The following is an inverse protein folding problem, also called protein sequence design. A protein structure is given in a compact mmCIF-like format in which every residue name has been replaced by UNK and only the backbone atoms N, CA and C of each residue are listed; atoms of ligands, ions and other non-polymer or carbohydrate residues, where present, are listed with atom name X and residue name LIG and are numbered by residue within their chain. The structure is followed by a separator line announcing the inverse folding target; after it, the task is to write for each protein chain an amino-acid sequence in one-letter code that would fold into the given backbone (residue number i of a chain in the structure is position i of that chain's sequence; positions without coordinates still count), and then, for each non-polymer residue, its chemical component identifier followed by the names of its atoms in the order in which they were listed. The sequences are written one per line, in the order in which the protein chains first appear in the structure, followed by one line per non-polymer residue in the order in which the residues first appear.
data_IF_003238369340
#
_entry.id   IF_003238369340
#
_cell.length_a   1.000
_cell.length_b   1.000
_cell.length_c   1.000
_cell.angle_alpha   90.00
_cell.angle_beta   90.00
_cell.angle_gamma   90.00
#
_symmetry.space_group_name_H-M   'P 1'
#
loop_
_entity.id
_entity.type
_entity.pdbx_description
1 polymer ?
#
# COMPACT_ATOMS: atom_id res chain seq x y z
N UNK A 1 22.73 -2.29 17.90
CA UNK A 1 21.43 -2.19 17.26
C UNK A 1 20.00 -2.16 18.00
N UNK A 2 20.77 -3.19 19.56
CA UNK A 2 19.25 -3.10 19.78
C UNK A 2 18.66 -1.90 20.85
N UNK A 3 20.02 -1.54 21.07
CA UNK A 3 19.97 0.07 21.64
C UNK A 3 19.18 1.36 20.93
N UNK A 4 19.28 1.01 19.81
CA UNK A 4 19.01 1.76 18.95
C UNK A 4 17.60 1.82 18.31
N UNK A 5 17.10 0.40 18.10
CA UNK A 5 15.37 0.16 18.50
C UNK A 5 14.82 0.19 19.33
N UNK A 6 14.47 0.91 19.62
CA UNK A 6 13.44 0.92 21.00
C UNK A 6 12.12 0.75 20.48
N UNK A 7 11.83 1.25 19.30
CA UNK A 7 10.78 0.72 18.81
C UNK A 7 10.17 -0.68 18.60
N UNK A 8 11.16 -1.75 18.03
CA UNK A 8 11.44 -2.99 17.70
C UNK A 8 10.61 -2.70 16.49
N UNK A 9 11.26 -1.42 15.70
CA UNK A 9 11.05 -1.76 13.79
C UNK A 9 11.48 -2.86 13.33
N UNK A 10 12.50 -3.03 13.77
CA UNK A 10 13.28 -4.59 13.07
C UNK A 10 12.77 -5.66 13.23
N UNK A 11 12.04 -6.32 14.11
CA UNK A 11 11.00 -7.22 14.73
C UNK A 11 9.74 -7.03 14.02
N UNK A 12 9.32 -6.36 13.60
CA UNK A 12 8.22 -5.93 12.61
C UNK A 12 8.43 -5.85 11.53
N UNK A 13 9.97 -5.57 10.96
CA UNK A 13 10.48 -5.78 9.64
C UNK A 13 10.08 -7.75 8.90
N UNK A 14 11.18 -8.19 9.91
CA UNK A 14 11.22 -9.38 10.10
C UNK A 14 9.50 -10.33 9.87
N UNK A 15 8.66 -9.53 10.76
CA UNK A 15 7.21 -10.32 11.13
C UNK A 15 6.55 -9.85 9.56
N UNK A 16 6.88 -9.20 8.80
CA UNK A 16 5.95 -8.86 7.66
C UNK A 16 5.20 -10.09 6.90
N UNK A 17 5.94 -11.08 6.56
CA UNK A 17 5.74 -12.28 5.61
C UNK A 17 4.56 -13.14 6.77
N UNK A 18 5.06 -13.29 8.21
CA UNK A 18 3.80 -13.99 8.50
C UNK A 18 2.68 -12.92 9.23
N UNK A 19 2.60 -11.66 8.89
CA UNK A 19 1.95 -10.97 9.21
C UNK A 19 0.50 -10.91 7.75
N UNK A 20 1.47 -11.28 6.71
CA UNK A 20 0.77 -11.47 5.29
C UNK A 20 0.12 -12.81 5.25
N UNK A 21 0.34 -13.75 6.18
CA UNK A 21 -0.01 -15.45 6.19
C UNK A 21 -1.32 -15.15 6.69
N UNK A 22 -1.05 -14.48 8.11
CA UNK A 22 -2.49 -14.50 8.90
C UNK A 22 -2.91 -13.87 8.28
N UNK A 23 -2.97 -12.57 7.50
CA UNK A 23 -4.10 -11.38 7.15
C UNK A 23 -4.87 -12.46 5.61
N UNK A 24 -4.38 -13.02 4.83
CA UNK A 24 -5.05 -13.98 4.15
C UNK A 24 -5.49 -15.02 5.17
N UNK A 25 -5.33 -15.39 5.81
CA UNK A 25 -6.22 -16.26 6.41
C UNK A 25 -7.38 -16.17 7.62
N UNK A 26 -7.05 -14.59 7.72
CA UNK A 26 -8.33 -13.96 8.24
C UNK A 26 -9.49 -14.03 7.39
N UNK A 27 -9.59 -13.89 6.31
CA UNK A 27 -10.76 -13.62 5.67
C UNK A 27 -11.17 -14.52 5.13
N UNK A 28 -12.43 -15.42 5.52
CA UNK A 28 -12.61 -16.60 4.40
C UNK A 28 -14.16 -16.46 4.79
N UNK A 29 -15.06 -17.12 3.72
CA UNK A 29 -16.51 -17.03 4.15
C UNK A 29 -17.30 -17.99 5.67
N UNK A 30 -16.21 -18.94 6.18
CA UNK A 30 -16.74 -19.49 7.44
C UNK A 30 -16.72 -18.65 8.33
N UNK A 31 -16.19 -17.49 8.76
CA UNK A 31 -15.85 -16.64 9.47
C UNK A 31 -16.60 -15.80 9.03
N UNK A 32 -17.12 -14.87 7.44
CA UNK A 32 -18.31 -13.85 7.26
C UNK A 32 -18.75 -14.53 6.51
N UNK A 33 -20.27 -14.69 6.72
CA UNK A 33 -20.97 -15.03 5.88
C UNK A 33 -21.29 -13.88 5.05
N UNK A 34 -21.53 -12.92 5.44
CA UNK A 34 -21.77 -11.60 4.88
C UNK A 34 -21.00 -11.32 3.49
N UNK A 35 -19.94 -11.83 3.30
CA UNK A 35 -19.19 -12.27 1.84
C UNK A 35 -19.75 -12.71 0.51
N UNK A 36 -20.24 -13.39 0.84
CA UNK A 36 -21.43 -14.76 -0.33
C UNK A 36 -22.08 -13.66 -0.71
N UNK A 37 -23.19 -12.51 0.55
CA UNK A 37 -24.48 -12.09 -0.16
C UNK A 37 -23.52 -10.75 -0.90
N UNK A 38 -22.47 -10.40 -0.28
CA UNK A 38 -21.46 -8.98 -1.32
C UNK A 38 -21.22 -9.50 -2.48
N UNK A 39 -21.02 -10.79 -2.58
CA UNK A 39 -20.10 -11.29 -4.04
C UNK A 39 -20.68 -11.20 -5.06
N UNK A 40 -22.53 -10.99 -4.88
CA UNK A 40 -23.03 -11.33 -6.27
C UNK A 40 -23.86 -9.79 -6.10
N UNK A 41 -23.50 -8.53 -5.53
CA UNK A 41 -24.20 -7.63 -5.80
C UNK A 41 -23.39 -7.08 -6.94
N UNK A 42 -24.36 -6.24 -8.27
CA UNK A 42 -23.38 -5.42 -9.71
C UNK A 42 -22.88 -4.24 -8.87
N UNK A 43 -21.60 -4.49 -7.91
CA UNK A 43 -20.76 -3.31 -7.92
C UNK A 43 -20.04 -2.57 -9.01
N UNK A 44 -20.80 -1.59 -8.86
CA UNK A 44 -19.86 -0.52 -10.04
C UNK A 44 -18.24 -0.48 -10.16
N UNK A 45 -17.89 0.14 -8.50
CA UNK A 45 -16.24 -0.41 -8.09
C UNK A 45 -16.26 -0.42 -6.88
N UNK A 46 -14.91 -0.10 -6.34
CA UNK A 46 -14.40 0.02 -4.93
C UNK A 46 -13.71 1.25 -4.47
N UNK A 47 -14.24 1.93 -3.49
CA UNK A 47 -13.90 3.30 -2.98
C UNK A 47 -13.03 3.08 -1.78
N UNK A 48 -11.82 2.85 -2.16
CA UNK A 48 -11.09 2.77 -0.68
C UNK A 48 -10.65 4.20 0.24
N UNK A 49 -11.57 4.01 1.39
CA UNK A 49 -11.02 5.26 2.13
C UNK A 49 -9.95 4.86 3.09
N UNK A 50 -9.12 5.48 3.66
CA UNK A 50 -7.96 6.07 4.49
C UNK A 50 -6.61 6.63 4.52
N UNK A 51 -5.91 6.96 5.26
CA UNK A 51 -4.90 7.53 5.62
C UNK A 51 -3.69 7.20 5.29
N UNK A 52 -2.80 7.94 5.26
CA UNK A 52 -1.05 7.25 5.17
C UNK A 52 -0.97 5.44 4.83
N UNK A 53 -0.63 4.88 5.44
CA UNK A 53 -0.55 2.88 5.62
C UNK A 53 -1.38 2.83 5.58
N UNK A 54 -2.99 2.95 5.97
CA UNK A 54 -4.14 2.63 5.96
C UNK A 54 -4.36 3.05 4.32
N UNK A 55 -4.00 4.30 3.46
CA UNK A 55 -4.35 4.14 2.30
C UNK A 55 -3.41 3.51 1.42
N UNK A 56 -2.45 2.77 1.65
CA UNK A 56 -1.23 2.28 0.84
C UNK A 56 -1.97 1.10 -0.02
N UNK A 57 -2.00 0.16 1.33
CA UNK A 57 -3.20 -0.74 0.70
C UNK A 57 -4.11 -0.99 -0.69
N UNK A 58 -4.79 0.38 -0.50
CA UNK A 58 -5.98 0.72 -1.62
C UNK A 58 -5.01 0.88 -3.12
N UNK A 59 -4.07 1.80 -2.63
CA UNK A 59 -3.08 2.12 -4.11
C UNK A 59 -2.55 1.06 -4.60
N UNK A 60 -2.14 -0.44 -3.55
CA UNK A 60 -1.81 -1.45 -4.39
C UNK A 60 -3.14 -2.52 -5.14
N UNK A 61 -4.43 -2.28 -4.52
CA UNK A 61 -5.37 -2.80 -4.98
C UNK A 61 -5.89 -2.03 -5.89
N UNK A 62 -5.81 -0.91 -6.54
CA UNK A 62 -5.91 0.05 -7.37
C UNK A 62 -5.09 -0.34 -8.62
N UNK A 63 -4.12 -0.20 -8.54
CA UNK A 63 -3.19 -0.79 -9.53
C UNK A 63 -2.89 -2.21 -9.63
N UNK A 64 -3.46 -3.23 -9.14
CA UNK A 64 -3.81 -4.77 -9.30
C UNK A 64 -5.26 -4.64 -10.25
N UNK A 65 -5.95 -4.19 -10.09
CA UNK A 65 -7.35 -3.87 -10.63
C UNK A 65 -7.40 -3.51 -11.81
N UNK A 66 -6.54 -2.27 -11.86
CA UNK A 66 -6.34 -1.65 -13.25
C UNK A 66 -5.88 -2.96 -14.57
N UNK A 67 -5.06 -3.70 -13.93
CA UNK A 67 -4.15 -4.59 -14.85
C UNK A 67 -4.85 -6.23 -14.79
N UNK A 68 -5.33 -6.87 -13.48
CA UNK A 68 -6.20 -7.51 -13.63
C UNK A 68 -7.46 -8.23 -13.10
N UNK A 69 -8.01 -6.81 -12.38
CA UNK A 69 -9.45 -6.84 -11.81
C UNK A 69 -10.81 -6.51 -13.22
N UNK A 70 -11.76 -7.13 -12.93
CA UNK A 70 -13.13 -6.31 -13.27
C UNK A 70 -13.62 -5.65 -12.84
N UNK A 71 -13.42 -4.59 -11.92
CA UNK A 71 -14.00 -3.28 -11.26
C UNK A 71 -13.21 -2.39 -10.96
N UNK A 72 -12.94 -0.66 -11.11
CA UNK A 72 -11.96 -0.19 -11.11
C UNK A 72 -12.26 -0.06 -8.90
N UNK A 73 -11.07 -0.02 -8.82
CA UNK A 73 -10.77 0.48 -7.06
C UNK A 73 -9.67 2.09 -7.28
N UNK A 74 -10.84 2.36 -6.63
CA UNK A 74 -10.32 4.30 -6.02
C UNK A 74 -10.24 4.55 -5.04
N UNK A 75 -8.72 5.19 -4.53
CA UNK A 75 -7.98 5.62 -3.54
C UNK A 75 -8.61 7.18 -3.02
N UNK A 76 -9.34 7.38 -2.54
CA UNK A 76 -9.68 8.27 -1.26
C UNK A 76 -8.96 8.62 -0.69
N UNK A 77 -8.61 9.99 -0.18
CA UNK A 77 -7.71 10.62 0.93
C UNK A 77 -8.06 11.71 1.44
N UNK A 78 -9.45 12.28 1.68
CA UNK A 78 -9.53 13.03 2.44
C UNK A 78 -11.18 13.36 3.28
N UNK A 79 -11.65 14.01 4.20
CA UNK A 79 -12.66 14.31 5.07
C UNK A 79 -14.15 13.60 3.87
N UNK A 80 -13.86 13.69 2.48
CA UNK A 80 -15.35 14.24 1.45
C UNK A 80 -15.26 13.14 0.46
N UNK A 81 -16.58 12.57 0.14
CA UNK A 81 -16.42 11.54 -0.52
C UNK A 81 -16.60 12.46 -2.23
N UNK A 82 -16.10 11.81 -3.08
CA UNK A 82 -16.39 12.16 -4.35
C UNK A 82 -17.73 12.42 -5.11
N UNK A 83 -18.31 13.71 -5.98
CA UNK A 83 -19.21 14.32 -6.39
C UNK A 83 -20.03 13.56 -6.84
N UNK A 84 -19.48 12.24 -7.84
CA UNK A 84 -20.04 11.02 -9.00
C UNK A 84 -20.28 9.90 -7.43
N UNK A 85 -20.07 9.98 -6.70
CA UNK A 85 -20.59 8.63 -5.57
C UNK A 85 -21.48 8.46 -4.85
N UNK A 86 -21.97 7.27 -5.60
CA UNK A 86 -23.39 6.75 -4.94
C UNK A 86 -23.03 5.34 -4.20
N UNK A 87 -24.49 4.92 -3.79
CA UNK A 87 -24.83 3.54 -3.22
C UNK A 87 -24.47 2.17 -4.03
N UNK A 88 -24.03 2.24 -5.47
CA UNK A 88 -23.46 1.30 -6.32
C UNK A 88 -22.11 1.21 -6.36
N UNK A 89 -21.62 1.60 -5.93
CA UNK A 89 -19.85 1.85 -4.80
C UNK A 89 -19.72 0.77 -3.57
N UNK A 90 -18.83 -0.09 -3.75
CA UNK A 90 -18.35 -0.36 -2.41
C UNK A 90 -17.41 0.22 -1.92
N UNK A 91 -17.40 0.86 -0.70
CA UNK A 91 -16.65 1.21 -0.13
C UNK A 91 -15.62 0.48 1.31
N UNK A 92 -14.41 0.18 0.68
CA UNK A 92 -13.39 -0.44 1.82
C UNK A 92 -12.57 1.00 2.87
N UNK A 93 -12.77 0.58 3.72
CA UNK A 93 -12.71 1.45 4.73
C UNK A 93 -11.67 0.91 5.43
N UNK A 94 -9.88 1.65 5.50
CA UNK A 94 -9.02 1.31 6.30
C UNK A 94 -8.64 2.06 7.20
N UNK A 95 -8.92 2.04 9.08
CA UNK A 95 -7.68 2.69 9.56
C UNK A 95 -7.35 1.38 11.15
N UNK A 96 -6.02 1.77 10.99
CA UNK A 96 -5.35 1.31 12.43
C UNK A 96 -6.37 1.11 13.19
N UNK A 97 -6.30 2.16 13.53
CA UNK A 97 -7.01 2.41 15.01
C UNK A 97 -8.44 2.31 15.02
N UNK A 98 -9.07 2.68 14.14
CA UNK A 98 -10.53 2.71 13.60
C UNK A 98 -11.07 4.26 13.90
N UNK A 99 -10.14 5.40 14.20
CA UNK A 99 -10.48 6.59 14.81
C UNK A 99 -9.73 7.44 13.57
N UNK A 100 -8.87 7.38 12.56
CA UNK A 100 -8.79 8.75 12.15
C UNK A 100 -10.30 9.06 11.63
N UNK A 101 -9.85 10.63 11.63
CA UNK A 101 -11.04 11.76 11.60
C UNK A 101 -11.37 11.50 10.26
N UNK A 102 -10.36 11.45 8.75
CA UNK A 102 -11.24 12.10 7.96
C UNK A 102 -12.01 10.22 7.33
N UNK A 103 -10.85 9.08 7.75
CA UNK A 103 -11.92 7.89 7.13
C UNK A 103 -13.43 8.11 7.88
N UNK A 104 -13.75 8.40 9.13
CA UNK A 104 -14.70 8.12 10.28
C UNK A 104 -15.49 9.05 8.78
N UNK A 105 -15.33 10.21 8.97
CA UNK A 105 -16.20 11.36 8.66
C UNK A 105 -16.76 10.68 7.32
N UNK A 106 -15.37 10.21 6.15
CA UNK A 106 -15.79 9.92 4.88
C UNK A 106 -16.90 8.79 4.80
N UNK A 107 -16.56 7.59 6.03
CA UNK A 107 -17.59 6.56 6.38
C UNK A 107 -19.21 6.85 6.56
N UNK A 108 -19.22 7.61 7.41
CA UNK A 108 -20.62 8.23 7.66
C UNK A 108 -21.81 8.94 6.84
N UNK A 109 -20.71 9.85 5.83
CA UNK A 109 -20.98 9.92 4.83
C UNK A 109 -21.24 9.13 3.58
N UNK A 110 -21.05 8.20 3.34
CA UNK A 110 -21.07 7.11 2.69
C UNK A 110 -22.89 6.27 3.37
N UNK A 111 -22.25 5.95 4.42
CA UNK A 111 -23.68 5.27 5.38
C UNK A 111 -25.12 5.95 5.29
N UNK A 112 -25.26 7.56 5.31
CA UNK A 112 -25.84 8.33 5.22
C UNK A 112 -26.14 8.35 3.50
N UNK A 113 -25.62 7.76 2.29
CA UNK A 113 -25.79 7.89 1.26
C UNK A 113 -26.66 6.22 1.30
N UNK A 114 -26.50 5.36 2.21
CA UNK A 114 -26.90 3.68 2.30
C UNK A 114 -26.17 2.91 1.35
N UNK A 115 -25.01 3.25 1.04
CA UNK A 115 -23.63 2.24 0.71
C UNK A 115 -23.34 2.11 1.79
N UNK A 116 -23.01 0.49 0.71
CA UNK A 116 -22.31 -0.39 1.45
C UNK A 116 -20.67 -0.44 2.04
N UNK A 117 -19.82 -0.82 3.33
CA UNK A 117 -18.55 -0.15 3.83
C UNK A 117 -18.32 -1.59 4.21
N UNK A 118 -17.32 -1.70 4.01
CA UNK A 118 -16.50 -2.94 4.95
C UNK A 118 -15.29 -2.13 5.27
N UNK A 119 -15.27 -2.45 6.60
CA UNK A 119 -14.39 -1.61 7.50
C UNK A 119 -13.05 -2.65 8.16
N UNK A 120 -12.05 -2.24 7.71
CA UNK A 120 -10.92 -2.91 7.99
C UNK A 120 -9.93 -1.95 8.98
N UNK A 121 -10.49 -2.30 10.42
CA UNK A 121 -9.97 -1.32 11.85
C UNK A 121 -9.32 -2.61 13.15
N UNK A 122 -8.45 -2.44 14.05
CA UNK A 122 -8.29 -2.70 15.13
C UNK A 122 -9.38 -2.44 16.78
N UNK A 123 -10.23 -1.66 15.83
CA UNK A 123 -11.18 -0.96 16.97
C UNK A 123 -11.89 0.32 16.52
N UNK A 124 -12.10 1.42 17.81
CA UNK A 124 -12.42 2.41 17.73
C UNK A 124 -13.90 2.76 17.18
N UNK A 125 -14.03 3.95 16.65
CA UNK A 125 -15.39 4.41 15.88
C UNK A 125 -16.06 3.97 14.83
N UNK A 126 -14.84 3.34 13.88
CA UNK A 126 -15.59 2.61 12.55
C UNK A 126 -15.91 1.19 12.97
N UNK A 127 -15.61 0.17 14.63
CA UNK A 127 -15.80 -0.83 14.59
C UNK A 127 -17.56 -0.70 15.32
N UNK A 128 -17.38 0.44 15.72
CA UNK A 128 -18.54 0.56 16.29
C UNK A 128 -19.78 1.18 15.86
N UNK A 129 -19.46 1.69 14.38
CA UNK A 129 -20.27 2.18 13.17
C UNK A 129 -20.85 0.54 12.26
N UNK A 130 -20.12 -0.38 12.65
CA UNK A 130 -20.43 -1.64 12.17
C UNK A 130 -20.98 -2.70 12.80
N UNK A 131 -21.36 -2.23 14.49
CA UNK A 131 -22.32 -3.07 14.92
C UNK A 131 -23.59 -2.03 15.08
N UNK A 132 -23.83 -1.19 14.72
CA UNK A 132 -24.79 -0.26 14.69
C UNK A 132 -25.38 0.44 13.28
N UNK A 133 -25.00 -0.20 12.16
CA UNK A 133 -25.10 0.45 10.42
C UNK A 133 -25.43 -1.35 9.84
N UNK A 134 -26.77 -1.24 9.61
CA UNK A 134 -27.00 -3.12 8.91
C UNK A 134 -25.58 -3.02 7.37
N UNK A 135 -25.60 -2.18 6.75
CA UNK A 135 -24.95 -1.84 5.61
C UNK A 135 -23.12 -1.62 5.94
N UNK A 136 -22.91 -1.53 7.31
CA UNK A 136 -21.03 -1.72 7.38
C UNK A 136 -20.86 -3.19 8.67
N UNK A 137 -19.67 -3.48 7.86
CA UNK A 137 -19.50 -4.91 7.77
C UNK A 137 -18.04 -4.46 8.19
N UNK A 138 -17.30 -5.12 9.54
CA UNK A 138 -16.19 -5.51 10.44
C UNK A 138 -15.09 -6.59 9.64
N UNK A 139 -14.03 -6.37 9.62
CA UNK A 139 -13.01 -7.40 9.56
C UNK A 139 -11.16 -6.88 10.49
N UNK A 140 -11.58 -7.88 11.42
CA UNK A 140 -10.51 -7.25 12.55
C UNK A 140 -9.27 -7.37 12.20
N UNK A 141 -8.88 -5.95 12.33
CA UNK A 141 -7.29 -6.07 12.08
C UNK A 141 -6.67 -6.21 13.46
N UNK A 142 -4.92 -6.54 13.52
CA UNK A 142 -4.39 -6.74 14.69
C UNK A 142 -3.97 -5.70 14.75
N UNK A 143 -3.72 -5.07 16.21
CA UNK A 143 -3.41 -3.85 17.23
C UNK A 143 -1.69 -4.09 17.86
N UNK A 144 -1.32 -3.34 18.34
CA UNK A 144 0.12 -3.68 19.32
C UNK A 144 1.15 -3.04 18.52
N UNK A 145 1.17 -2.53 16.96
CA UNK A 145 2.06 -2.15 16.44
C UNK A 145 1.74 -1.07 16.06
N UNK A 146 3.05 -0.44 15.13
CA UNK A 146 2.82 1.12 14.41
C UNK A 146 1.67 0.93 13.36
N UNK A 147 1.22 1.97 13.03
CA UNK A 147 0.34 2.00 11.59
C UNK A 147 1.60 1.78 10.83
N UNK A 148 2.61 2.27 10.48
CA UNK A 148 3.36 1.75 9.27
C UNK A 148 4.15 0.30 9.43
N UNK A 149 4.05 -0.49 9.99
CA UNK A 149 4.49 -1.93 10.37
C UNK A 149 3.14 -2.64 10.15
N UNK A 150 2.44 -2.17 10.06
CA UNK A 150 0.72 -2.69 9.86
C UNK A 150 0.72 -3.07 8.47
N UNK A 151 1.29 -2.97 7.84
CA UNK A 151 0.53 -2.95 6.13
C UNK A 151 0.89 -4.93 5.38
N UNK A 152 1.34 -5.39 6.41
CA UNK A 152 1.35 -7.09 5.96
C UNK A 152 -0.04 -7.18 5.99
N UNK A 153 -0.89 -7.05 7.69
CA UNK A 153 -1.50 -7.82 7.65
C UNK A 153 -2.91 -6.91 7.28
N UNK A 154 -2.41 -5.59 7.57
CA UNK A 154 -4.10 -5.19 6.87
C UNK A 154 -3.86 -4.70 5.06
N UNK A 155 -3.00 -5.06 4.00
CA UNK A 155 -3.01 -5.36 2.83
C UNK A 155 -3.30 -6.58 2.42
N UNK A 156 -3.12 -7.71 3.35
CA UNK A 156 -3.87 -8.89 2.63
C UNK A 156 -5.44 -9.59 2.99
N UNK A 157 -5.29 -8.32 4.01
CA UNK A 157 -7.01 -8.90 4.54
C UNK A 157 -7.57 -7.76 3.29
N UNK A 158 -7.34 -6.77 3.09
CA UNK A 158 -8.29 -5.93 2.00
C UNK A 158 -7.90 -6.65 0.47
N UNK A 159 -6.78 -7.35 -0.04
CA UNK A 159 -6.59 -8.39 -0.78
C UNK A 159 -7.49 -9.56 -0.93
N UNK A 160 -7.59 -10.22 0.13
CA UNK A 160 -8.20 -11.29 0.21
C UNK A 160 -9.57 -10.99 0.53
N UNK A 161 -9.94 -9.97 0.91
CA UNK A 161 -11.54 -9.64 0.83
C UNK A 161 -12.12 -9.40 -0.28
N UNK A 162 -10.70 -8.16 -0.98
CA UNK A 162 -11.45 -8.04 -2.81
C UNK A 162 -11.41 -9.71 -3.53
N UNK A 163 -10.47 -10.72 -3.36
CA UNK A 163 -10.57 -11.73 -3.63
C UNK A 163 -11.79 -12.81 -3.34
N UNK A 164 -12.25 -12.39 -2.32
CA UNK A 164 -13.25 -12.97 -1.59
C UNK A 164 -14.74 -12.61 -2.58
N UNK A 165 -14.80 -11.11 -3.42
CA UNK A 165 -15.95 -10.58 -3.90
C UNK A 165 -15.91 -10.78 -5.12
N UNK A 166 -14.86 -11.41 -5.50
CA UNK A 166 -14.22 -11.97 -7.42
C UNK A 166 -14.08 -10.34 -7.85
N UNK A 167 -13.78 -9.15 -7.12
CA UNK A 167 -13.21 -8.05 -7.93
C UNK A 167 -11.86 -8.06 -8.29
N UNK A 168 -10.93 -8.95 -7.76
CA UNK A 168 -9.95 -9.45 -8.24
C UNK A 168 -10.10 -10.75 -8.36
N UNK A 169 -8.70 -11.11 -9.36
CA UNK A 169 -8.64 -12.89 -9.01
C UNK A 169 -8.04 -13.61 -8.18
N UNK A 170 -8.96 -14.79 -7.71
CA UNK A 170 -8.19 -15.54 -6.45
C UNK A 170 -7.06 -15.92 -7.05
N UNK A 171 -5.91 -15.86 -6.06
CA UNK A 171 -4.52 -16.09 -6.12
C UNK A 171 -4.88 -18.06 -5.94
N UNK A 172 -4.40 -19.42 -6.97
CA UNK A 172 -4.42 -19.92 -6.22
C UNK A 172 -3.33 -20.77 -4.80
N UNK A 173 -4.02 -21.72 -4.01
CA UNK A 173 -3.11 -21.79 -2.62
C UNK A 173 -1.58 -21.98 -2.86
N UNK A 174 -1.32 -22.72 -4.12
CA UNK A 174 0.41 -22.44 -4.59
C UNK A 174 0.79 -21.27 -4.83
N UNK A 175 0.48 -20.37 -5.74
CA UNK A 175 0.91 -18.82 -6.67
C UNK A 175 1.00 -18.31 -5.04
N UNK A 176 -0.14 -18.41 -3.98
CA UNK A 176 0.28 -17.84 -2.61
C UNK A 176 1.42 -17.95 -1.85
N UNK A 177 1.71 -19.68 -1.95
CA UNK A 177 2.72 -20.26 -0.85
C UNK A 177 4.65 -20.08 -1.34
N UNK A 178 4.42 -19.77 -3.08
CA UNK A 178 4.75 -19.46 -3.47
C UNK A 178 5.62 -17.93 -3.02
N UNK A 179 4.51 -17.39 -3.62
CA UNK A 179 5.05 -15.91 -3.23
C UNK A 179 5.17 -15.49 -1.68
N UNK A 180 4.57 -16.31 -0.43
CA UNK A 180 5.19 -16.21 0.39
C UNK A 180 6.82 -16.56 1.10
N UNK A 181 6.99 -17.49 0.37
CA UNK A 181 8.49 -18.01 -0.17
C UNK A 181 9.27 -17.64 -0.24
N UNK A 182 8.86 -16.72 -1.78
CA UNK A 182 10.09 -15.40 -2.03
C UNK A 182 9.95 -14.74 -0.92
N UNK A 183 9.17 -13.62 -0.51
CA UNK A 183 9.62 -13.14 0.38
C UNK A 183 9.94 -13.16 1.92
N UNK A 184 9.79 -14.49 1.81
CA UNK A 184 10.51 -15.03 3.71
C UNK A 184 12.25 -15.03 2.78
N UNK A 185 12.15 -15.49 1.53
CA UNK A 185 13.95 -15.76 1.44
C UNK A 185 14.63 -14.38 1.03
N UNK A 186 13.85 -13.10 0.69
CA UNK A 186 14.26 -11.94 0.41
C UNK A 186 14.39 -11.03 1.61
N UNK A 187 13.72 -11.41 2.60
CA UNK A 187 13.65 -11.27 3.92
C UNK A 187 15.28 -11.46 4.53
N UNK A 188 15.39 -12.71 4.78
CA UNK A 188 16.49 -13.46 4.72
C UNK A 188 17.72 -12.80 4.49
N UNK A 189 17.42 -12.72 2.67
CA UNK A 189 18.92 -12.04 2.22
C UNK A 189 19.05 -10.49 2.50
N UNK A 190 18.27 -9.88 3.28
CA UNK A 190 18.50 -8.53 3.26
C UNK A 190 18.40 -8.18 4.55
N UNK A 191 18.75 -9.02 5.82
CA UNK A 191 18.65 -8.93 6.92
C UNK A 191 19.96 -8.30 7.64
N UNK A 192 19.70 -6.90 7.21
CA UNK A 192 20.58 -6.07 8.06
C UNK A 192 21.66 -6.11 9.27
N UNK A 193 20.73 -7.29 10.07
CA UNK A 193 21.93 -7.43 11.35
C UNK A 193 22.36 -8.83 10.95
N UNK A 194 21.96 -9.49 10.22
CA UNK A 194 22.65 -10.79 9.69
C UNK A 194 23.78 -10.72 9.29
N UNK A 195 23.72 -9.71 8.35
CA UNK A 195 24.65 -9.25 7.15
C UNK A 195 25.36 -7.55 7.20
N UNK A 196 25.40 -6.76 8.53
CA UNK A 196 25.86 -5.51 8.99
C UNK A 196 27.08 -5.04 7.44
N UNK A 197 27.32 -5.83 6.58
CA UNK A 197 27.97 -5.10 5.85
C UNK A 197 27.78 -5.70 3.97
N UNK A 198 26.80 -6.05 4.19
CA UNK A 198 25.62 -6.74 2.60
C UNK A 198 25.40 -6.26 1.81
N UNK A 199 24.59 -5.61 1.09
CA UNK A 199 23.89 -4.85 0.16
C UNK A 199 23.33 -3.87 0.56
N UNK A 200 22.02 -4.20 1.57
CA UNK A 200 21.30 -3.25 1.85
C UNK A 200 21.83 -1.75 2.71
N UNK A 201 23.00 -3.03 3.91
CA UNK A 201 23.85 -2.26 4.83
C UNK A 201 24.44 -0.92 3.83
N UNK A 202 25.25 -1.13 3.28
CA UNK A 202 25.65 -0.47 2.15
C UNK A 202 24.77 0.38 1.16
N UNK A 203 23.64 -0.13 0.92
CA UNK A 203 23.09 0.95 0.04
C UNK A 203 21.95 1.95 1.17
N UNK A 204 22.03 1.88 2.48
CA UNK A 204 21.84 2.33 3.67
C UNK A 204 23.08 3.45 3.71
N UNK A 205 24.14 3.00 4.27
CA UNK A 205 25.28 4.01 4.13
C UNK A 205 25.14 5.13 3.07
N UNK A 206 25.37 4.76 1.31
CA UNK A 206 24.94 5.47 0.36
C UNK A 206 24.60 6.38 0.15
N UNK A 207 23.06 6.32 1.01
CA UNK A 207 21.70 7.15 1.24
C UNK A 207 22.22 8.18 2.05
N UNK A 208 23.01 8.08 3.23
CA UNK A 208 22.61 8.87 4.02
C UNK A 208 23.14 10.27 3.52
N UNK A 209 23.42 11.12 3.72
CA UNK A 209 23.65 12.90 3.31
C UNK A 209 23.45 12.91 2.17
N UNK A 210 23.03 12.16 1.40
CA UNK A 210 22.66 12.95 -0.11
C UNK A 210 20.83 13.07 -0.06
N UNK A 211 20.79 14.09 -1.11
CA UNK A 211 18.95 13.57 -1.48
C UNK A 211 18.92 12.97 -1.80
N UNK A 212 16.97 11.95 -2.02
CA UNK A 212 16.85 10.86 -2.28
C UNK A 212 15.56 11.01 -3.46
N UNK A 213 16.19 10.03 -3.94
CA UNK A 213 14.78 10.32 -5.07
C UNK A 213 14.79 8.87 -6.02
N UNK A 214 13.88 8.14 -5.90
CA UNK A 214 13.18 6.97 -6.20
C UNK A 214 12.20 6.90 -7.40
N UNK A 215 12.64 6.52 -8.34
CA UNK A 215 12.04 6.08 -9.77
C UNK A 215 11.97 4.71 -10.48
N UNK A 216 10.77 4.66 -10.77
CA UNK A 216 10.13 3.62 -11.33
C UNK A 216 8.86 3.51 -12.33
N UNK A 217 8.22 2.41 -12.91
CA UNK A 217 6.94 2.35 -13.78
C UNK A 217 6.03 2.43 -13.37
N UNK A 218 4.72 2.86 -13.89
CA UNK A 218 3.92 3.00 -12.87
C UNK A 218 2.95 2.25 -12.06
N UNK A 219 3.53 0.81 -12.50
CA UNK A 219 2.89 -0.63 -11.91
C UNK A 219 3.27 -0.45 -10.55
N UNK A 220 4.60 0.19 -10.48
CA UNK A 220 5.01 0.23 -9.43
C UNK A 220 4.84 1.32 -8.43
N UNK A 221 3.77 2.38 -8.77
CA UNK A 221 4.19 3.68 -8.44
C UNK A 221 3.26 3.21 -6.64
N UNK A 222 2.43 2.25 -6.40
CA UNK A 222 2.44 1.94 -4.69
C UNK A 222 3.70 1.83 -4.19
N UNK A 223 4.15 1.02 -4.55
CA UNK A 223 5.68 0.46 -4.08
C UNK A 223 6.92 1.94 -4.09
N UNK A 224 6.78 2.51 -4.68
CA UNK A 224 7.85 3.70 -4.66
C UNK A 224 6.99 4.87 -3.45
N UNK A 225 5.64 4.98 -3.53
CA UNK A 225 5.00 5.91 -2.28
C UNK A 225 4.96 4.90 -1.13
N UNK A 226 5.21 3.91 -0.84
CA UNK A 226 5.19 3.69 -0.08
C UNK A 226 6.88 3.57 0.94
N UNK A 227 8.01 3.45 0.06
CA UNK A 227 9.29 3.46 0.20
C UNK A 227 9.18 4.66 0.48
N UNK A 228 8.69 6.14 0.16
CA UNK A 228 9.10 7.43 0.07
C UNK A 228 8.24 7.60 1.76
N UNK A 229 6.99 6.57 1.52
CA UNK A 229 6.29 7.15 3.29
C UNK A 229 7.45 6.42 4.56
N UNK A 230 7.94 5.25 4.34
CA UNK A 230 9.21 4.59 4.94
C UNK A 230 9.79 5.38 5.57
N UNK A 231 10.42 5.96 4.43
CA UNK A 231 12.16 7.21 4.73
C UNK A 231 11.44 8.28 5.52
N UNK A 232 10.32 8.87 4.73
CA UNK A 232 9.85 10.07 5.71
C UNK A 232 9.69 9.46 7.27
N UNK A 233 8.95 8.25 7.79
CA UNK A 233 8.36 7.96 8.83
C UNK A 233 9.76 7.59 9.97
N UNK A 234 10.54 7.10 9.11
CA UNK A 234 11.41 5.77 10.26
C UNK A 234 12.98 6.59 10.03
N UNK A 235 12.87 7.41 8.87
CA UNK A 235 14.26 7.90 9.05
C UNK A 235 14.22 9.53 8.93
N UNK A 236 13.12 10.01 8.92
CA UNK A 236 13.09 11.24 8.82
C UNK A 236 13.51 12.58 7.61
N UNK A 237 13.68 11.92 6.78
CA UNK A 237 14.36 12.45 5.35
C UNK A 237 13.13 12.53 4.31
N UNK A 238 13.40 13.48 3.56
CA UNK A 238 12.39 13.60 2.40
C UNK A 238 13.16 13.10 1.17
N UNK A 239 12.12 12.70 0.56
CA UNK A 239 12.97 11.34 -0.79
C UNK A 239 11.71 11.94 -1.87
N UNK A 240 12.30 12.19 -2.70
CA UNK A 240 11.40 12.42 -4.27
C UNK A 240 11.09 10.96 -4.75
N UNK A 241 9.97 11.03 -5.50
CA UNK A 241 8.94 10.01 -6.57
C UNK A 241 8.92 10.63 -7.67
N UNK A 242 9.70 9.79 -8.50
CA UNK A 242 9.56 9.75 -10.13
C UNK A 242 8.61 8.62 -10.77
N UNK A 243 7.61 8.87 -11.39
CA UNK A 243 7.09 7.75 -12.19
C UNK A 243 7.09 7.55 -13.56
N UNK A 244 7.72 6.37 -14.41
CA UNK A 244 7.72 6.22 -15.56
C UNK A 244 6.10 6.02 -16.13
N UNK A 245 5.96 6.03 -17.41
CA UNK A 245 6.66 7.62 -18.60
C UNK A 245 6.55 8.92 -17.68
N UNK A 246 5.12 9.47 -17.57
CA UNK A 246 5.02 10.78 -16.92
C UNK A 246 6.88 11.43 -16.67
N UNK A 247 7.21 11.01 -16.14
CA UNK A 247 8.75 11.75 -15.51
C UNK A 247 9.28 12.36 -16.52
N UNK A 248 9.39 11.38 -17.92
CA UNK A 248 10.07 11.89 -18.99
C UNK A 248 9.65 13.20 -20.02
N UNK A 249 8.57 13.84 -19.31
CA UNK A 249 7.92 14.66 -20.11
C UNK A 249 7.78 16.21 -19.13
N UNK A 250 8.62 15.49 -18.01
CA UNK A 250 9.04 17.40 -17.42
C UNK A 250 10.23 16.81 -16.61
N UNK A 251 10.45 16.03 -15.41
CA UNK A 251 12.09 15.80 -14.64
C UNK A 251 13.00 15.41 -15.59
N UNK A 252 12.76 14.77 -16.47
CA UNK A 252 13.91 14.28 -17.44
C UNK A 252 15.16 15.78 -17.61
N UNK A 253 13.95 17.22 -18.06
CA UNK A 253 14.83 17.63 -18.15
C UNK A 253 15.90 18.90 -17.04
N UNK A 254 15.08 18.34 -15.88
CA UNK A 254 15.94 18.31 -14.81
C UNK A 254 17.04 18.03 -14.14
N UNK A 255 16.45 16.80 -14.85
CA UNK A 255 18.04 15.87 -14.17
C UNK A 255 18.84 15.75 -15.33
N UNK A 256 18.69 15.97 -16.81
CA UNK A 256 19.77 15.90 -17.73
C UNK A 256 20.28 17.90 -18.17
N UNK A 257 20.45 18.68 -17.18
CA UNK A 257 21.10 20.14 -16.77
C UNK A 257 20.50 20.43 -18.10
N UNK A 258 19.65 21.15 -18.24
CA UNK A 258 19.37 21.98 -19.48
C UNK A 258 19.85 23.46 -19.28
N UNK A 259 21.27 23.74 -20.11
CA UNK A 259 21.69 24.94 -19.86
C UNK A 259 22.58 25.16 -18.83
N UNK A 260 22.77 26.60 -18.63
CA UNK A 260 23.54 26.88 -17.91
C UNK A 260 22.96 27.37 -16.29
N UNK A 261 21.82 27.27 -16.10
CA UNK A 261 20.91 27.54 -14.83
C UNK A 261 19.79 26.00 -14.80
N UNK A 262 20.71 24.45 -15.01
CA UNK A 262 20.29 23.48 -14.23
C UNK A 262 20.35 23.44 -12.99
N UNK A 263 19.71 22.82 -12.26
CA UNK A 263 19.74 22.89 -10.85
C UNK A 263 21.41 21.87 -10.14
N UNK A 264 22.09 22.76 -9.88
CA UNK A 264 23.29 22.28 -9.21
C UNK A 264 23.06 21.07 -8.10
N UNK A 265 21.98 20.76 -7.38
CA UNK A 265 21.90 19.43 -6.52
C UNK A 265 22.04 18.36 -7.24
N UNK A 266 21.93 18.58 -8.52
CA UNK A 266 21.27 17.27 -8.92
C UNK A 266 22.40 15.89 -9.04
N UNK A 267 23.82 16.69 -9.12
CA UNK A 267 25.21 15.80 -8.72
C UNK A 267 25.12 14.87 -7.59
N UNK A 268 24.27 15.42 -6.36
CA UNK A 268 24.68 14.82 -5.09
C UNK A 268 23.33 13.93 -5.13
N UNK A 269 22.46 13.71 -6.05
CA UNK A 269 21.63 12.51 -5.70
C UNK A 269 21.79 11.15 -5.44
N UNK A 270 21.19 10.52 -4.35
CA UNK A 270 21.17 9.22 -4.78
C UNK A 270 20.04 8.80 -5.80
N UNK A 271 20.30 8.00 -6.69
CA UNK A 271 18.90 8.36 -7.54
C UNK A 271 18.17 6.48 -7.34
N UNK A 272 17.55 6.10 -6.99
CA UNK A 272 17.48 4.02 -6.65
C UNK A 272 16.20 4.14 -7.99
N UNK A 273 16.29 3.04 -8.66
CA UNK A 273 15.64 2.75 -9.94
C UNK A 273 14.94 1.76 -9.45
N UNK A 274 13.70 1.59 -9.20
CA UNK A 274 13.09 0.54 -9.06
C UNK A 274 12.01 -0.36 -9.64
N UNK A 275 12.69 -1.41 -10.82
CA UNK A 275 12.64 -2.19 -11.82
C UNK A 275 11.62 -3.39 -11.60
N UNK A 276 11.49 -4.11 -12.92
CA UNK A 276 11.07 -5.41 -12.85
C UNK A 276 10.96 -6.16 -14.14
N UNK A 277 10.93 -7.14 -14.28
CA UNK A 277 11.19 -8.15 -15.60
C UNK A 277 10.54 -7.83 -16.96
N UNK A 278 8.91 -7.47 -16.42
CA UNK A 278 7.81 -7.53 -17.42
C UNK A 278 7.41 -6.14 -17.33
N UNK A 279 8.66 -5.01 -17.42
CA UNK A 279 7.98 -3.91 -17.93
C UNK A 279 7.91 -3.70 -19.07
N UNK A 280 7.06 -2.56 -19.29
CA UNK A 280 6.97 -1.93 -20.96
C UNK A 280 8.23 -1.73 -21.62
N UNK A 281 8.33 -2.63 -22.60
CA UNK A 281 9.12 -2.50 -23.75
C UNK A 281 9.97 -0.29 -23.33
N UNK A 282 9.01 0.04 -24.17
CA UNK A 282 9.53 1.31 -24.18
C UNK A 282 9.52 2.24 -22.50
N UNK A 283 9.19 1.74 -21.73
CA UNK A 283 9.47 2.06 -20.12
C UNK A 283 10.98 1.62 -19.89
N UNK A 284 11.52 0.64 -20.49
CA UNK A 284 12.47 -0.28 -20.50
C UNK A 284 13.47 0.66 -21.24
N UNK A 285 13.17 1.22 -22.51
CA UNK A 285 14.04 1.74 -23.34
C UNK A 285 14.49 3.57 -22.42
N UNK A 286 13.11 3.41 -21.93
CA UNK A 286 13.67 5.26 -21.15
C UNK A 286 14.61 5.22 -19.99
N UNK A 287 14.61 4.03 -19.21
CA UNK A 287 15.49 3.77 -18.05
C UNK A 287 17.16 3.77 -18.73
N UNK A 288 17.78 3.46 -20.01
CA UNK A 288 18.74 3.76 -20.75
C UNK A 288 18.75 4.93 -21.17
N UNK A 289 18.46 6.15 -20.78
CA UNK A 289 18.46 7.04 -21.65
C UNK A 289 18.98 8.38 -20.02
#
# INVERSE_FOLDING_TARGET
AEQLDLGNMYGYVQSFVNDLRGGFTAVNNTQFDWLDKLRSHPWTGVLCLGMGGSAAGGEFLSTLASHHGNRPIIVQRDYTLPSWFDASWLVLATSHSGNTEETVQAVEAALKKEATVIVIATGGILAGLAETSPNCYLIPSIGGQPPRTAFGHIFSRQLACMEALDILPKQSNEQRQAMLQRLTQINEQFDVLGDPEGDIALLASTMMDHPLSVVGPTELAPALNRFKNQINENAARFIRVGILPEMNHNESVAWGGVGEHGDFTNAEHVLLFLTWEEMHPRVQQRLNW
#
